data_IF_334692414249
#
_entry.id   IF_334692414249
#
_cell.length_a   1.000
_cell.length_b   1.000
_cell.length_c   1.000
_cell.angle_alpha   90.00
_cell.angle_beta   90.00
_cell.angle_gamma   90.00
#
_symmetry.space_group_name_H-M   'P 1'
#
loop_
_entity.id
_entity.type
_entity.pdbx_description
1 polymer ?
#
# COMPACT_ATOMS: atom_id res chain seq x y z
N UNK A 1 11.81 9.18 22.46
CA UNK A 1 11.70 9.95 21.06
C UNK A 1 11.87 9.49 19.99
N UNK A 2 10.94 8.37 20.09
CA UNK A 2 10.85 7.24 18.78
C UNK A 2 9.38 7.12 18.17
N UNK A 3 8.37 7.84 18.65
CA UNK A 3 7.14 7.89 18.05
C UNK A 3 6.89 8.83 17.21
N UNK A 4 7.17 10.18 16.90
CA UNK A 4 6.89 11.12 16.38
C UNK A 4 7.19 10.94 14.98
N UNK A 5 8.47 10.75 14.67
CA UNK A 5 9.14 10.43 13.28
C UNK A 5 8.84 8.97 12.45
N UNK A 6 8.38 7.91 13.54
CA UNK A 6 7.93 6.90 12.60
C UNK A 6 6.41 7.06 12.73
N UNK A 7 5.64 7.96 13.19
CA UNK A 7 3.82 8.38 12.94
C UNK A 7 4.54 9.05 11.43
N UNK A 8 5.23 10.30 11.41
CA UNK A 8 5.71 10.73 10.29
C UNK A 8 6.16 9.99 9.10
N UNK A 9 6.80 9.18 8.94
CA UNK A 9 7.35 8.12 8.14
C UNK A 9 6.48 7.38 7.36
N UNK A 10 5.11 6.78 8.65
CA UNK A 10 3.98 6.39 8.01
C UNK A 10 2.82 7.05 7.07
N UNK A 11 2.83 8.45 7.81
CA UNK A 11 2.00 9.83 6.80
C UNK A 11 2.05 9.31 5.92
N UNK A 12 3.79 10.07 5.16
CA UNK A 12 4.33 9.83 3.79
C UNK A 12 4.04 8.91 2.88
N UNK A 13 4.16 7.77 3.52
CA UNK A 13 3.82 6.28 2.74
C UNK A 13 2.40 6.59 2.96
N UNK A 14 1.21 6.58 3.81
CA UNK A 14 0.21 6.89 3.50
C UNK A 14 -0.32 7.74 2.28
N UNK A 15 -0.05 9.26 2.43
CA UNK A 15 0.42 9.89 0.99
C UNK A 15 0.54 9.79 -0.14
N UNK A 16 1.70 8.81 -0.53
CA UNK A 16 2.28 8.54 -1.57
C UNK A 16 0.78 7.51 -2.13
N UNK A 17 0.63 6.60 -1.43
CA UNK A 17 -0.89 5.89 -1.42
C UNK A 17 -2.08 6.55 -1.97
N UNK A 18 -2.51 7.48 -1.20
CA UNK A 18 -3.96 8.57 -1.37
C UNK A 18 -3.73 8.65 -2.57
N UNK A 19 -1.76 9.58 -3.10
CA UNK A 19 -1.92 10.24 -4.84
C UNK A 19 -2.14 9.08 -5.40
N UNK A 20 -1.21 8.04 -5.81
CA UNK A 20 -1.57 6.46 -6.22
C UNK A 20 -3.29 6.56 -6.51
N UNK A 21 -4.20 6.55 -5.22
CA UNK A 21 -5.32 6.12 -5.60
C UNK A 21 -6.47 7.40 -6.56
N UNK A 22 -5.55 8.77 -5.65
CA UNK A 22 -6.61 9.17 -6.73
C UNK A 22 -6.08 9.60 -8.21
N UNK A 23 -4.69 9.35 -8.56
CA UNK A 23 -4.31 9.30 -9.78
C UNK A 23 -4.64 8.29 -10.71
N UNK A 24 -5.51 7.20 -10.08
CA UNK A 24 -5.46 5.79 -10.84
C UNK A 24 -6.47 6.50 -12.14
N UNK A 25 -6.11 5.19 -13.19
CA UNK A 25 -6.68 5.57 -14.56
C UNK A 25 -8.21 5.11 -14.45
N UNK A 26 -9.00 4.04 -13.80
CA UNK A 26 -10.06 4.23 -13.37
C UNK A 26 -10.90 5.11 -12.73
N UNK A 27 -10.19 6.34 -12.72
CA UNK A 27 -11.29 7.48 -11.96
C UNK A 27 -11.49 8.23 -13.70
N UNK A 28 -10.46 8.64 -14.35
CA UNK A 28 -10.91 8.78 -15.77
C UNK A 28 -11.58 7.66 -16.51
N UNK A 29 -11.37 6.88 -16.38
CA UNK A 29 -12.30 5.60 -17.17
C UNK A 29 -13.77 6.29 -16.59
N UNK A 30 -13.71 5.86 -15.71
CA UNK A 30 -14.85 5.96 -14.65
C UNK A 30 -15.80 7.35 -15.28
N UNK A 31 -15.17 8.41 -15.17
CA UNK A 31 -15.48 9.83 -15.63
C UNK A 31 -16.17 9.44 -17.33
N UNK A 32 -15.48 8.65 -18.15
CA UNK A 32 -15.59 9.06 -19.75
C UNK A 32 -16.48 7.70 -19.73
N UNK A 33 -17.00 6.71 -18.97
CA UNK A 33 -17.77 5.49 -19.16
C UNK A 33 -19.14 6.51 -18.86
N UNK A 34 -19.06 6.74 -17.38
CA UNK A 34 -20.60 8.00 -17.34
C UNK A 34 -20.66 9.02 -18.31
N UNK A 35 -19.66 9.58 -18.95
CA UNK A 35 -20.23 10.40 -20.04
C UNK A 35 -20.66 9.94 -21.46
N UNK A 36 -20.39 8.65 -21.56
CA UNK A 36 -20.42 8.00 -22.59
C UNK A 36 -22.12 6.72 -22.28
N UNK A 37 -22.66 7.04 -20.90
CA UNK A 37 -23.77 6.33 -20.39
C UNK A 37 -23.18 4.61 -21.07
N UNK A 38 -22.18 4.00 -20.75
CA UNK A 38 -21.41 2.93 -20.83
C UNK A 38 -21.39 2.72 -19.38
N UNK A 39 -21.45 1.20 -19.42
CA UNK A 39 -20.95 0.17 -18.06
C UNK A 39 -19.71 0.27 -18.14
N UNK A 40 -19.21 0.93 -16.86
CA UNK A 40 -17.98 0.96 -16.13
C UNK A 40 -18.03 -0.84 -15.70
N UNK A 41 -16.38 -1.22 -16.33
CA UNK A 41 -15.92 -2.39 -15.36
C UNK A 41 -14.28 -2.05 -15.01
N UNK A 42 -14.20 -2.23 -14.19
CA UNK A 42 -12.83 -1.84 -13.57
C UNK A 42 -12.03 -3.25 -14.38
N UNK A 43 -10.56 -2.58 -14.26
CA UNK A 43 -9.71 -3.85 -14.06
C UNK A 43 -9.47 -4.71 -12.82
N UNK A 44 -9.48 -5.80 -12.97
CA UNK A 44 -9.25 -6.72 -11.96
C UNK A 44 -8.11 -7.51 -11.70
N UNK A 45 -7.34 -7.15 -10.49
CA UNK A 45 -5.91 -7.96 -10.78
C UNK A 45 -6.34 -9.94 -10.52
N UNK A 46 -5.33 -10.15 -10.47
CA UNK A 46 -5.00 -12.02 -10.00
C UNK A 46 -6.13 -12.15 -8.81
N UNK A 47 -5.77 -11.18 -7.99
CA UNK A 47 -6.57 -11.22 -6.44
C UNK A 47 -8.06 -11.11 -6.63
N UNK A 48 -8.84 -10.91 -7.99
CA UNK A 48 -10.09 -10.70 -8.15
C UNK A 48 -10.21 -8.87 -6.84
N UNK A 49 -9.26 -8.59 -6.93
CA UNK A 49 -9.39 -7.07 -6.49
C UNK A 49 -9.31 -6.03 -7.79
N UNK A 50 -9.55 -4.58 -7.69
CA UNK A 50 -9.08 -3.87 -8.36
C UNK A 50 -8.33 -2.99 -7.87
N UNK A 51 -7.51 -2.13 -8.70
CA UNK A 51 -6.58 -1.59 -8.43
C UNK A 51 -6.69 -0.27 -7.03
N UNK A 52 -8.14 0.34 -7.12
CA UNK A 52 -8.51 1.14 -5.84
C UNK A 52 -8.45 0.59 -4.87
N UNK A 53 -8.80 -0.36 -5.10
CA UNK A 53 -9.52 -1.67 -3.63
C UNK A 53 -8.22 -2.08 -3.10
N UNK A 54 -7.40 -2.48 -3.76
CA UNK A 54 -6.04 -3.03 -3.48
C UNK A 54 -5.14 -1.61 -2.36
N UNK A 55 -5.51 -1.01 -3.09
CA UNK A 55 -4.63 0.50 -2.67
C UNK A 55 -5.14 0.65 -1.15
N UNK A 56 -7.00 1.15 -1.65
CA UNK A 56 -7.42 1.47 -0.10
C UNK A 56 -7.36 0.21 1.36
N UNK A 57 -7.08 -1.08 0.82
CA UNK A 57 -6.79 -2.17 1.43
C UNK A 57 -5.59 -2.72 2.17
N UNK A 58 -4.31 -2.19 1.22
CA UNK A 58 -3.06 -1.90 1.66
C UNK A 58 -2.87 -0.78 3.17
N UNK A 59 -3.71 0.38 3.17
CA UNK A 59 -3.55 0.91 4.51
C UNK A 59 -3.37 0.21 5.48
N UNK A 60 -4.03 -0.74 5.80
CA UNK A 60 -3.56 -1.70 7.31
C UNK A 60 -3.20 -2.26 7.16
N UNK A 61 -2.68 -3.33 6.34
CA UNK A 61 -1.70 -4.54 5.38
C UNK A 61 -0.21 -3.62 5.92
N UNK A 62 0.16 -2.82 5.66
CA UNK A 62 1.26 -2.41 5.74
C UNK A 62 1.67 -1.72 6.93
N UNK A 63 0.31 -1.39 7.88
CA UNK A 63 0.72 -1.24 9.12
C UNK A 63 1.23 -2.17 10.16
N UNK A 64 0.77 -3.37 9.37
CA UNK A 64 0.93 -4.89 10.34
C UNK A 64 2.14 -5.82 9.90
N UNK A 65 2.67 -6.05 11.26
CA UNK A 65 3.95 -6.25 11.49
C UNK A 65 3.78 -8.00 10.11
N UNK A 66 5.22 -8.03 9.48
CA UNK A 66 4.92 -9.18 8.12
C UNK A 66 4.49 -10.85 8.63
N UNK A 67 5.01 -10.54 10.37
CA UNK A 67 4.58 -11.89 10.85
C UNK A 67 3.80 -12.21 11.54
N UNK A 68 2.86 -11.19 11.31
CA UNK A 68 1.02 -11.27 11.93
C UNK A 68 0.23 -11.34 10.49
N UNK A 69 0.58 -11.27 9.14
CA UNK A 69 0.19 -10.97 8.02
C UNK A 69 -0.22 -12.69 7.98
N UNK A 70 -1.59 -12.83 7.35
CA UNK A 70 -2.15 -13.80 6.63
C UNK A 70 -1.44 -14.62 5.12
N UNK A 71 -1.86 -15.26 4.93
CA UNK A 71 -1.23 -15.96 3.69
C UNK A 71 -2.41 -14.90 2.69
N UNK A 72 -3.30 -14.84 2.70
CA UNK A 72 -3.90 -13.76 2.13
C UNK A 72 -3.15 -12.48 1.90
N UNK A 73 -2.93 -11.97 2.94
CA UNK A 73 -2.90 -10.16 3.38
C UNK A 73 -1.30 -10.51 2.58
N UNK A 74 -0.49 -11.69 2.81
CA UNK A 74 0.76 -11.61 2.12
C UNK A 74 0.67 -11.21 0.63
N UNK A 75 0.15 -12.06 0.42
CA UNK A 75 -0.29 -12.24 -1.37
C UNK A 75 -0.95 -10.65 -1.53
N UNK A 76 -1.33 -9.92 -1.04
CA UNK A 76 -1.81 -8.67 -1.10
C UNK A 76 -0.36 -7.73 -1.28
N UNK A 77 0.04 -7.94 -0.51
CA UNK A 77 1.46 -6.99 -0.46
C UNK A 77 2.59 -7.31 -1.56
N UNK A 78 2.74 -8.68 -1.99
CA UNK A 78 3.10 -8.96 -3.03
C UNK A 78 2.36 -8.31 -4.45
N UNK A 79 1.43 -8.07 -4.96
CA UNK A 79 0.69 -7.95 -5.98
C UNK A 79 0.77 -6.14 -5.82
N UNK A 80 0.71 -5.66 -4.76
CA UNK A 80 0.61 -4.01 -4.35
C UNK A 80 2.07 -3.68 -4.67
N UNK A 81 3.22 -4.51 -4.04
CA UNK A 81 4.85 -4.20 -4.58
C UNK A 81 5.28 -4.43 -5.85
N UNK A 82 4.30 -5.53 -6.40
CA UNK A 82 4.47 -5.33 -7.79
C UNK A 82 4.12 -4.29 -8.77
N UNK A 83 2.70 -4.29 -8.76
CA UNK A 83 1.82 -2.97 -9.42
C UNK A 83 2.75 -1.70 -8.44
N UNK A 84 2.97 -1.66 -7.81
CA UNK A 84 3.11 -0.11 -6.85
C UNK A 84 4.58 -0.54 -6.25
N UNK A 85 6.10 -0.47 -7.10
CA UNK A 85 7.10 -0.54 -6.65
C UNK A 85 8.04 0.52 -5.63
N UNK A 86 7.39 1.83 -5.84
CA UNK A 86 7.31 3.02 -5.37
C UNK A 86 7.35 2.73 -3.94
N UNK A 87 5.90 1.77 -3.68
CA UNK A 87 5.24 2.09 -2.10
C UNK A 87 6.20 0.99 -1.55
N UNK A 88 6.83 -0.09 -2.71
CA UNK A 88 7.87 -1.33 -1.59
C UNK A 88 8.91 -0.54 -1.20
N UNK A 89 9.74 0.53 -2.04
CA UNK A 89 10.64 1.26 -1.64
C UNK A 89 11.01 1.78 -0.29
N UNK A 90 9.42 2.97 -0.66
CA UNK A 90 9.14 3.37 0.55
C UNK A 90 9.55 3.00 1.81
N UNK A 91 8.15 1.91 1.61
CA UNK A 91 8.16 0.47 2.93
C UNK A 91 8.98 0.09 3.28
N UNK A 92 10.35 -0.04 2.53
CA UNK A 92 11.29 -0.90 3.02
C UNK A 92 12.45 -0.06 3.41
N UNK A 93 12.48 0.90 2.91
CA UNK A 93 13.16 2.62 3.67
C UNK A 93 13.03 2.49 5.01
N UNK A 94 11.86 2.79 5.40
CA UNK A 94 11.06 3.29 6.25
C UNK A 94 11.60 1.68 7.53
N UNK A 95 11.32 0.78 6.77
CA UNK A 95 11.33 -0.36 7.75
C UNK A 95 12.92 -0.77 8.13
N UNK A 96 13.84 -0.48 7.34
CA UNK A 96 14.70 -0.57 7.83
C UNK A 96 15.64 0.50 8.76
N UNK A 97 14.98 1.94 8.62
CA UNK A 97 15.30 2.88 9.48
C UNK A 97 15.11 2.64 10.86
N UNK A 98 13.45 2.09 11.23
CA UNK A 98 13.50 1.17 12.62
C UNK A 98 14.03 0.23 12.87
N UNK A 99 14.50 -1.03 12.30
CA UNK A 99 15.09 -1.48 12.64
C UNK A 99 16.85 -1.19 13.28
N UNK A 100 16.90 0.07 12.29
CA UNK A 100 18.67 -0.04 12.76
C UNK A 100 18.06 0.88 14.19
N UNK A 101 17.07 1.60 14.39
CA UNK A 101 16.84 2.16 15.70
C UNK A 101 16.42 1.48 17.41
N UNK A 102 16.14 0.11 16.94
CA UNK A 102 16.01 -0.24 17.74
C UNK A 102 17.43 -1.32 18.11
N UNK A 103 17.82 -1.05 19.55
CA UNK A 103 18.74 -1.53 19.97
C UNK A 103 18.62 -3.15 19.95
N UNK A 104 19.79 -4.11 19.17
CA UNK A 104 19.85 -5.58 19.34
C UNK A 104 19.58 -5.46 20.68
N UNK A 105 18.48 -6.06 21.56
CA UNK A 105 18.57 -6.74 22.95
C UNK A 105 19.43 -8.16 22.26
N UNK A 106 20.43 -8.06 23.05
CA UNK A 106 21.05 -9.76 22.77
C UNK A 106 20.03 -10.47 23.00
N UNK A 107 20.23 -12.00 22.74
CA UNK A 107 19.63 -12.82 23.33
C UNK A 107 20.61 -13.57 24.00
N UNK A 108 21.20 -13.74 25.47
CA UNK A 108 21.30 -14.63 26.16
C UNK A 108 20.76 -15.62 26.21
#
# INVERSE_FOLDING_TARGET
MGSHVHKLAIEALQEVRIKYRCTSIDNEVLLLARRNSKKYKPETLSTMETRKQLLAKSRYVLHKSPKKRTIKQSIKVQVLFKEYPDIEKDYRLLKNFYTSLIPKQVKE
#
